data_IF_537537554256
#
_entry.id   IF_537537554256
#
_cell.length_a   1.000
_cell.length_b   1.000
_cell.length_c   1.000
_cell.angle_alpha   90.00
_cell.angle_beta   90.00
_cell.angle_gamma   90.00
#
_symmetry.space_group_name_H-M   'P 1'
#
loop_
_entity.id
_entity.type
_entity.pdbx_description
1 polymer ?
#
# COMPACT_ATOMS: atom_id res chain seq x y z
N UNK A 1 -7.70 9.57 17.58
CA UNK A 1 -8.11 9.56 16.62
C UNK A 1 -9.39 8.97 16.39
N UNK A 2 -10.33 9.64 15.06
CA UNK A 2 -11.38 9.17 14.69
C UNK A 2 -11.40 8.18 13.94
N UNK A 3 -12.03 7.59 13.73
CA UNK A 3 -12.22 6.05 12.99
C UNK A 3 -11.79 4.83 13.02
N UNK A 4 -12.31 3.73 12.81
CA UNK A 4 -11.63 2.57 12.84
C UNK A 4 -10.25 2.10 12.55
N UNK A 5 -9.51 1.59 13.36
CA UNK A 5 -8.31 1.12 13.44
C UNK A 5 -8.55 -0.47 13.61
N UNK A 6 -7.38 -1.65 12.14
CA UNK A 6 -7.33 -2.34 12.52
C UNK A 6 -5.93 -2.61 12.70
N UNK A 7 -5.24 -3.66 13.06
CA UNK A 7 -3.91 -4.17 13.94
C UNK A 7 -4.05 -4.94 14.03
N UNK A 8 -3.15 -5.38 12.88
CA UNK A 8 -2.55 -7.31 13.11
C UNK A 8 -1.39 -7.42 13.90
N UNK A 9 -1.31 -8.70 14.42
CA UNK A 9 -0.24 -8.67 15.97
C UNK A 9 0.16 -9.77 15.89
N UNK A 10 1.69 -10.15 15.12
CA UNK A 10 2.04 -11.26 14.32
C UNK A 10 2.67 -11.79 16.10
N UNK A 11 2.27 -13.23 16.66
CA UNK A 11 3.21 -13.51 17.55
C UNK A 11 3.69 -15.15 17.51
N UNK A 12 5.00 -15.45 17.92
CA UNK A 12 5.20 -16.75 18.14
C UNK A 12 4.87 -17.39 19.43
N UNK A 13 4.30 -17.23 20.34
CA UNK A 13 3.87 -17.40 21.46
C UNK A 13 2.77 -18.44 21.26
N UNK A 14 2.68 -19.78 21.59
CA UNK A 14 1.45 -20.81 21.55
C UNK A 14 0.20 -20.36 22.08
N UNK A 15 -0.86 -20.94 21.08
CA UNK A 15 -2.46 -20.26 21.32
C UNK A 15 -2.50 -20.70 22.94
N UNK A 16 -2.87 -19.72 23.90
CA UNK A 16 -3.55 -19.80 25.44
C UNK A 16 -2.33 -19.72 26.23
N UNK A 17 -1.24 -19.80 25.62
CA UNK A 17 0.11 -19.95 26.78
C UNK A 17 0.14 -18.55 27.70
N UNK A 18 0.69 -18.33 28.76
CA UNK A 18 0.60 -17.28 29.48
C UNK A 18 1.66 -16.04 28.92
N UNK A 19 2.38 -16.25 27.65
CA UNK A 19 2.49 -15.05 27.11
C UNK A 19 1.54 -14.37 26.06
N UNK A 20 0.60 -15.24 25.29
CA UNK A 20 -0.21 -14.22 25.02
C UNK A 20 -1.43 -14.02 25.37
N UNK A 21 -1.57 -14.35 26.72
CA UNK A 21 -2.68 -14.14 27.93
C UNK A 21 -2.10 -12.70 27.88
N UNK A 22 -0.88 -12.43 29.00
CA UNK A 22 -0.34 -11.24 28.87
C UNK A 22 -0.14 -10.15 28.02
N UNK A 23 -0.05 -10.70 26.83
CA UNK A 23 -0.64 -9.56 25.48
C UNK A 23 -1.73 -9.05 25.83
N UNK A 24 -2.81 -9.92 25.66
CA UNK A 24 -4.13 -9.97 25.39
C UNK A 24 -4.55 -8.64 26.28
N UNK A 25 -3.68 -8.95 28.03
CA UNK A 25 -4.50 -8.53 29.15
C UNK A 25 -3.75 -6.62 28.76
N UNK A 26 -2.63 -6.86 27.95
CA UNK A 26 -2.08 -5.45 27.95
C UNK A 26 -3.19 -4.63 26.57
N UNK A 27 -3.28 -5.36 25.99
CA UNK A 27 -3.94 -5.10 25.14
C UNK A 27 -5.66 -4.20 25.75
N UNK A 28 -6.05 -5.15 26.24
CA UNK A 28 -7.32 -4.61 27.00
C UNK A 28 -7.23 -3.63 27.96
N UNK A 29 -6.25 -4.35 28.72
CA UNK A 29 -5.66 -2.84 29.50
C UNK A 29 -5.92 -1.19 28.94
N UNK A 30 -5.19 -1.40 27.46
CA UNK A 30 -4.77 -0.35 26.78
C UNK A 30 -6.19 0.08 26.23
N UNK A 31 -7.23 -0.41 26.09
CA UNK A 31 -9.00 -0.62 25.63
C UNK A 31 -9.66 0.08 26.61
N UNK A 32 -9.60 -0.24 27.95
CA UNK A 32 -10.07 0.19 28.83
C UNK A 32 -9.24 1.70 29.48
N UNK A 33 -8.12 2.15 28.84
CA UNK A 33 -7.39 3.40 29.79
C UNK A 33 -7.77 4.30 28.28
N UNK A 34 -8.42 3.62 26.96
CA UNK A 34 -8.82 4.81 25.81
C UNK A 34 -10.07 4.27 25.60
N UNK A 35 -11.35 4.94 26.27
CA UNK A 35 -12.76 4.42 26.12
C UNK A 35 -12.88 4.67 24.04
N UNK A 36 -12.43 5.50 23.11
CA UNK A 36 -12.42 5.27 22.06
C UNK A 36 -11.94 4.28 21.39
N UNK A 37 -10.64 3.52 21.82
CA UNK A 37 -10.38 2.40 21.20
C UNK A 37 -10.84 1.31 21.56
N UNK A 38 -11.89 0.87 22.78
CA UNK A 38 -12.80 -0.17 22.73
C UNK A 38 -13.97 -0.38 21.81
N UNK A 39 -14.36 1.00 20.88
CA UNK A 39 -15.36 0.99 19.58
C UNK A 39 -14.72 0.87 17.99
N UNK A 40 -12.87 1.36 18.03
CA UNK A 40 -12.54 1.93 16.88
C UNK A 40 -10.93 0.40 16.70
N UNK A 41 -10.55 0.10 17.97
CA UNK A 41 -9.38 -0.78 17.20
C UNK A 41 -10.08 -2.46 17.43
N UNK A 42 -10.38 -3.13 16.54
CA UNK A 42 -9.81 -4.34 15.93
C UNK A 42 -8.73 -5.10 15.63
N UNK A 43 -8.07 -6.12 16.99
CA UNK A 43 -6.84 -6.62 17.14
C UNK A 43 -6.90 -8.11 16.63
N UNK A 44 -5.96 -8.16 15.58
CA UNK A 44 -6.20 -9.40 14.91
C UNK A 44 -4.84 -10.52 15.65
N UNK A 45 -4.66 -11.59 15.52
CA UNK A 45 -3.67 -12.12 16.11
C UNK A 45 -3.14 -12.80 15.10
N UNK A 46 -1.97 -13.14 14.38
CA UNK A 46 -1.60 -13.77 13.72
C UNK A 46 -0.44 -15.03 14.43
N UNK A 47 -0.62 -15.90 14.80
CA UNK A 47 0.39 -17.34 15.29
C UNK A 47 1.34 -17.57 14.17
N UNK A 48 2.49 -17.22 14.57
CA UNK A 48 3.73 -17.64 13.43
C UNK A 48 4.60 -18.57 14.31
N UNK A 49 4.69 -19.91 13.88
CA UNK A 49 6.02 -20.83 14.04
C UNK A 49 6.98 -19.97 14.20
N UNK A 50 8.01 -20.38 15.17
CA UNK A 50 9.51 -19.62 15.49
C UNK A 50 9.80 -20.01 14.26
N UNK A 51 10.79 -18.82 13.87
CA UNK A 51 12.11 -19.14 12.75
C UNK A 51 11.74 -18.83 11.42
N UNK A 52 10.11 -18.57 10.94
CA UNK A 52 9.65 -17.95 10.23
C UNK A 52 10.02 -16.21 9.65
N UNK A 53 10.49 -16.07 8.51
CA UNK A 53 10.75 -14.84 8.18
C UNK A 53 9.64 -13.38 7.87
N UNK A 54 9.72 -12.87 9.05
CA UNK A 54 8.86 -11.71 8.89
C UNK A 54 8.69 -11.32 7.61
N UNK A 55 7.63 -10.65 6.70
CA UNK A 55 6.90 -10.63 5.86
C UNK A 55 6.11 -9.39 6.18
N UNK A 56 6.72 -7.98 5.97
CA UNK A 56 5.83 -7.13 6.58
C UNK A 56 4.57 -6.52 5.05
N UNK A 57 4.87 -6.50 4.31
CA UNK A 57 4.19 -6.46 3.37
C UNK A 57 3.03 -7.38 3.23
N UNK A 58 3.06 -8.45 3.39
CA UNK A 58 1.78 -10.06 3.22
C UNK A 58 1.27 -9.10 4.39
N UNK A 59 1.62 -9.00 5.84
CA UNK A 59 1.18 -8.74 6.76
C UNK A 59 0.36 -7.75 6.74
N UNK A 60 0.62 -6.52 5.99
CA UNK A 60 -0.06 -5.63 5.55
C UNK A 60 -1.87 -5.74 4.67
N UNK A 61 -1.02 -6.02 3.79
CA UNK A 61 -2.24 -6.51 2.51
C UNK A 61 -3.50 -7.68 4.05
N UNK A 62 -3.26 -8.83 4.46
CA UNK A 62 -3.41 -9.35 5.86
C UNK A 62 -4.53 -8.46 6.42
N UNK A 63 -3.80 -7.41 7.08
CA UNK A 63 -4.43 -6.49 8.13
C UNK A 63 -5.81 -5.13 7.34
N UNK A 64 -5.07 -5.16 5.89
CA UNK A 64 -6.36 -4.59 5.05
C UNK A 64 -7.22 -5.40 5.26
N UNK A 65 -7.36 -6.92 4.21
CA UNK A 65 -8.53 -7.53 4.46
C UNK A 65 -8.97 -8.07 5.47
N UNK A 66 -9.02 -7.86 6.83
CA UNK A 66 -9.37 -8.04 7.93
C UNK A 66 -9.90 -6.77 8.25
N UNK A 67 -9.89 -5.28 7.63
CA UNK A 67 -10.47 -3.99 8.18
C UNK A 67 -11.66 -3.84 8.16
N UNK A 68 -12.64 -3.17 8.91
CA UNK A 68 -13.67 -3.52 9.53
C UNK A 68 -14.31 -2.32 8.26
N UNK A 69 -13.77 -1.04 7.48
CA UNK A 69 -14.20 0.02 6.46
C UNK A 69 -13.76 -0.63 5.46
N UNK A 70 -14.36 -0.64 4.42
CA UNK A 70 -14.48 -0.90 2.87
C UNK A 70 -13.33 0.06 1.92
N UNK A 71 -12.65 1.19 2.99
CA UNK A 71 -11.36 1.67 2.38
C UNK A 71 -11.02 1.59 3.60
N UNK A 72 -9.24 1.59 2.91
CA UNK A 72 -8.06 1.45 4.35
C UNK A 72 -6.84 2.42 3.89
N UNK A 73 -6.43 3.10 4.86
CA UNK A 73 -4.89 3.65 4.83
C UNK A 73 -4.11 2.58 5.36
N UNK A 74 -2.85 2.22 4.30
CA UNK A 74 -2.15 1.09 4.75
C UNK A 74 -0.83 2.09 5.27
N UNK A 75 -0.06 2.06 6.28
CA UNK A 75 0.76 3.04 7.01
C UNK A 75 2.09 1.73 6.43
N UNK A 76 3.49 1.91 5.88
CA UNK A 76 4.11 1.12 5.93
C UNK A 76 5.65 1.13 6.69
N UNK A 77 5.31 1.83 7.53
CA UNK A 77 6.27 2.72 8.34
C UNK A 77 5.92 1.59 9.61
N UNK A 78 6.78 2.07 11.08
CA UNK A 78 7.34 1.40 12.22
C UNK A 78 5.67 2.32 12.97
N UNK A 79 4.99 1.90 13.85
CA UNK A 79 4.43 2.12 14.66
C UNK A 79 4.64 3.48 15.85
N UNK A 80 5.73 4.17 15.20
CA UNK A 80 6.36 5.36 15.90
C UNK A 80 5.59 5.95 15.01
N UNK A 81 5.30 6.10 13.65
CA UNK A 81 5.15 7.10 13.11
C UNK A 81 3.27 7.00 13.39
N UNK A 82 3.18 8.24 14.24
CA UNK A 82 1.41 8.36 14.27
C UNK A 82 0.91 8.88 13.35
N UNK A 83 -0.25 8.40 13.00
CA UNK A 83 -1.11 8.53 11.36
C UNK A 83 -1.47 10.59 12.13
N UNK A 84 -1.61 11.51 11.18
CA UNK A 84 -2.08 12.54 11.57
C UNK A 84 -3.87 12.59 12.57
N UNK A 85 -3.83 13.93 13.17
CA UNK A 85 -4.93 13.69 13.78
C UNK A 85 -6.17 14.12 12.97
N UNK A 86 -5.55 14.64 11.57
CA UNK A 86 -6.90 15.51 10.99
C UNK A 86 -7.10 14.31 10.05
N UNK A 87 -6.49 13.06 9.72
CA UNK A 87 -6.55 12.14 8.43
C UNK A 87 -7.83 11.39 7.98
N UNK A 88 -8.28 11.26 9.14
CA UNK A 88 -9.94 10.65 9.29
C UNK A 88 -10.65 11.55 8.74
N UNK A 89 -11.33 13.09 9.27
CA UNK A 89 -11.35 14.17 8.97
C UNK A 89 -11.28 14.36 7.38
N UNK A 90 -10.01 14.18 6.63
CA UNK A 90 -9.82 14.55 5.49
C UNK A 90 -10.44 13.36 4.36
N UNK A 91 -10.33 11.93 4.74
CA UNK A 91 -10.59 10.45 3.89
C UNK A 91 -12.68 10.81 4.18
N UNK A 92 -13.24 11.53 5.58
CA UNK A 92 -14.77 11.40 5.43
C UNK A 92 -15.21 12.60 4.45
N UNK A 93 -14.78 13.60 4.41
CA UNK A 93 -15.26 14.68 3.85
C UNK A 93 -14.75 14.98 2.11
N UNK A 94 -14.00 13.98 1.59
CA UNK A 94 -13.72 13.78 0.55
C UNK A 94 -14.55 12.62 -0.09
N UNK A 95 -15.91 13.57 -0.48
CA UNK A 95 -16.86 12.87 -1.31
C UNK A 95 -15.66 12.95 -2.64
N UNK A 96 -16.36 12.13 -3.34
CA UNK A 96 -15.46 11.70 -5.10
C UNK A 96 -15.47 13.31 -5.85
N UNK A 97 -14.29 13.89 -5.79
CA UNK A 97 -14.13 15.08 -6.63
C UNK A 97 -14.43 14.55 -8.18
N UNK A 98 -15.34 15.24 -8.98
CA UNK A 98 -16.09 15.24 -10.11
C UNK A 98 -14.68 14.83 -10.83
N UNK A 99 -14.28 14.02 -11.43
CA UNK A 99 -13.40 13.19 -12.48
C UNK A 99 -14.72 12.91 -13.83
N UNK A 100 -14.92 13.66 -14.51
CA UNK A 100 -15.96 14.28 -15.53
C UNK A 100 -16.17 12.77 -16.49
N UNK A 101 -15.70 11.54 -16.01
CA UNK A 101 -15.41 10.53 -17.16
C UNK A 101 -17.17 9.88 -16.80
N UNK A 102 -18.06 9.74 -16.79
CA UNK A 102 -18.89 9.13 -17.24
C UNK A 102 -18.62 7.72 -17.41
N UNK A 103 -19.18 6.88 -16.46
CA UNK A 103 -19.03 5.10 -16.60
C UNK A 103 -20.75 5.13 -17.25
N UNK A 104 -20.61 4.61 -18.76
CA UNK A 104 -21.69 4.08 -19.40
C UNK A 104 -22.10 3.15 -19.17
N UNK A 105 -23.12 2.97 -18.20
CA UNK A 105 -23.60 1.43 -17.31
C UNK A 105 -23.56 1.62 -16.07
N UNK A 106 -24.33 1.96 -15.08
CA UNK A 106 -24.68 1.55 -13.81
C UNK A 106 -24.11 0.79 -12.93
N UNK A 107 -22.71 0.94 -13.01
CA UNK A 107 -21.86 0.14 -12.39
C UNK A 107 -20.89 1.11 -11.05
N UNK A 108 -21.00 0.79 -10.05
CA UNK A 108 -20.89 1.90 -8.94
C UNK A 108 -19.24 2.24 -9.50
N UNK A 109 -18.99 3.84 -9.09
CA UNK A 109 -17.74 4.76 -9.63
C UNK A 109 -16.88 4.26 -8.41
N UNK A 110 -15.34 2.97 -9.25
CA UNK A 110 -14.56 2.58 -8.76
C UNK A 110 -13.34 3.32 -8.19
N UNK A 111 -13.93 3.71 -6.63
CA UNK A 111 -12.85 4.63 -5.98
C UNK A 111 -11.37 4.63 -6.85
N UNK A 112 -10.73 5.40 -7.06
CA UNK A 112 -9.39 5.30 -7.28
C UNK A 112 -8.29 5.09 -6.04
N UNK A 113 -7.18 4.28 -6.24
CA UNK A 113 -6.47 4.00 -5.20
C UNK A 113 -5.49 5.34 -5.04
N UNK A 114 -5.50 5.96 -3.84
CA UNK A 114 -4.69 6.75 -3.52
C UNK A 114 -3.35 7.14 -2.44
N UNK A 115 -2.77 8.42 -2.95
CA UNK A 115 -1.20 8.23 -1.91
C UNK A 115 -0.76 9.78 -1.15
N UNK A 116 -0.78 9.62 -0.22
CA UNK A 116 -0.84 10.51 0.75
C UNK A 116 0.59 10.50 1.08
N UNK A 117 0.79 12.16 0.51
CA UNK A 117 2.73 12.98 0.62
C UNK A 117 2.07 14.44 1.60
N UNK A 118 3.32 14.81 1.84
CA UNK A 118 3.39 16.32 2.60
C UNK A 118 3.93 17.36 1.34
N UNK A 119 4.31 17.05 -0.38
CA UNK A 119 5.03 17.68 -0.85
C UNK A 119 4.51 17.49 -1.96
N UNK A 120 4.53 17.97 -3.46
CA UNK A 120 4.39 18.30 -4.42
C UNK A 120 4.60 17.51 -5.32
N UNK A 121 5.23 15.97 -5.20
CA UNK A 121 5.47 15.19 -5.77
C UNK A 121 4.05 14.30 -5.84
N UNK A 122 3.17 14.46 -7.06
CA UNK A 122 1.67 13.92 -7.77
C UNK A 122 2.41 12.74 -8.70
N UNK A 123 3.31 12.11 -9.21
CA UNK A 123 3.68 11.10 -9.45
C UNK A 123 4.46 10.35 -8.91
N UNK A 124 5.15 9.14 -9.66
CA UNK A 124 5.92 7.98 -9.49
C UNK A 124 7.48 8.62 -9.55
N UNK A 125 8.79 9.15 -9.06
CA UNK A 125 8.50 7.88 -7.50
C UNK A 125 7.57 8.77 -6.50
N UNK A 126 6.96 8.31 -5.18
CA UNK A 126 6.81 8.87 -4.27
C UNK A 126 7.73 8.86 -3.32
N UNK A 127 6.84 9.41 -2.03
CA UNK A 127 7.98 9.77 -0.53
C UNK A 127 8.12 8.40 -0.24
N UNK A 128 9.36 7.88 0.49
CA UNK A 128 9.82 6.98 0.87
C UNK A 128 8.64 6.34 1.61
N UNK A 129 7.91 5.13 1.99
CA UNK A 129 7.17 4.89 3.40
C UNK A 129 5.61 5.78 2.67
N UNK A 130 5.43 6.39 1.49
CA UNK A 130 4.41 6.99 1.43
C UNK A 130 3.25 6.05 1.92
N UNK A 131 2.24 6.62 2.58
CA UNK A 131 0.82 5.60 2.62
C UNK A 131 -0.35 5.52 1.85
N UNK A 132 -0.97 4.61 1.74
CA UNK A 132 -1.51 4.14 0.30
C UNK A 132 -3.11 3.58 0.86
N UNK A 133 -3.88 4.51 0.20
CA UNK A 133 -5.30 4.27 0.19
C UNK A 133 -5.92 3.50 -0.78
N UNK A 134 -6.46 2.34 -0.16
CA UNK A 134 -7.00 1.17 -1.38
C UNK A 134 -8.45 0.77 -0.62
N UNK A 135 -8.64 0.45 -1.28
CA UNK A 135 -10.32 -0.49 -1.05
C UNK A 135 -9.67 -2.00 -0.65
N UNK A 136 -10.66 -2.40 0.77
CA UNK A 136 -10.04 -3.57 1.03
C UNK A 136 -10.02 -4.65 0.60
N UNK A 137 -10.92 -4.74 -0.82
CA UNK A 137 -11.32 -5.62 -1.93
C UNK A 137 -10.31 -5.43 -2.97
N UNK A 138 -9.38 -4.75 -3.18
CA UNK A 138 -8.60 -4.21 -4.16
C UNK A 138 -7.74 -5.07 -4.49
N UNK A 139 -7.66 -5.72 -5.85
CA UNK A 139 -6.59 -6.91 -6.20
C UNK A 139 -5.48 -6.82 -6.02
N UNK A 140 -4.90 -5.49 -5.77
CA UNK A 140 -3.48 -4.96 -6.05
C UNK A 140 -2.94 -6.16 -4.45
N UNK A 141 -1.38 -6.55 -4.67
CA UNK A 141 -1.06 -6.91 -3.54
C UNK A 141 0.62 -6.37 -3.58
N UNK A 142 0.21 -5.44 -2.41
CA UNK A 142 2.02 -5.33 -1.83
C UNK A 142 2.95 -6.64 -1.49
N UNK A 143 3.49 -7.52 -2.43
CA UNK A 143 4.60 -7.94 -2.30
C UNK A 143 6.29 -8.26 -1.73
N UNK A 144 6.55 -8.67 -0.71
CA UNK A 144 7.83 -8.26 -0.75
C UNK A 144 8.35 -9.38 -2.01
N UNK A 145 9.63 -8.09 -2.92
CA UNK A 145 9.58 -8.59 -3.99
C UNK A 145 11.35 -9.60 -4.12
N UNK A 146 12.16 -8.96 -3.42
CA UNK A 146 13.38 -9.15 -2.66
C UNK A 146 13.56 -9.70 -1.86
N UNK A 147 15.34 -10.39 -2.15
CA UNK A 147 15.77 -11.31 -0.61
C UNK A 147 15.58 -10.43 0.20
N UNK A 148 16.00 -11.14 1.89
CA UNK A 148 16.09 -11.00 2.89
C UNK A 148 17.03 -9.97 3.21
N UNK A 149 17.26 -9.06 3.76
CA UNK A 149 17.95 -7.96 4.43
C UNK A 149 17.74 -6.42 3.32
N UNK A 150 16.58 -6.64 2.59
CA UNK A 150 16.28 -4.92 1.86
C UNK A 150 15.56 -4.06 2.79
N UNK A 151 15.54 -3.01 2.81
CA UNK A 151 15.55 -1.76 3.44
C UNK A 151 13.52 -1.89 3.17
N UNK A 152 13.15 -1.89 3.97
CA UNK A 152 11.26 -1.68 4.25
C UNK A 152 10.86 -0.39 2.69
N UNK A 153 11.83 0.76 3.01
CA UNK A 153 11.36 1.38 1.70
C UNK A 153 11.45 1.22 0.51
N UNK A 154 12.52 0.27 -0.07
CA UNK A 154 12.92 -0.50 -1.22
C UNK A 154 11.83 -0.96 -1.32
N UNK A 155 11.03 -2.27 -0.69
CA UNK A 155 9.86 -3.17 -1.23
C UNK A 155 9.03 -2.21 -0.94
N UNK A 156 8.66 -1.58 -0.14
CA UNK A 156 7.11 -0.36 -0.27
C UNK A 156 7.64 0.48 -1.93
N UNK A 157 8.59 0.98 -2.49
CA UNK A 157 8.45 1.57 -3.56
C UNK A 157 7.79 0.75 -4.71
N UNK A 158 8.51 -0.72 -4.63
CA UNK A 158 7.69 -1.31 -5.51
C UNK A 158 6.13 -2.08 -5.28
N UNK A 159 5.49 -1.72 -4.54
CA UNK A 159 4.15 -1.98 -4.35
C UNK A 159 3.61 -0.63 -4.71
N UNK A 160 4.29 0.47 -4.54
CA UNK A 160 3.43 2.09 -5.21
C UNK A 160 4.20 1.79 -6.97
N UNK A 161 4.81 1.36 -7.47
CA UNK A 161 5.26 1.45 -8.36
C UNK A 161 4.42 0.36 -9.40
N UNK A 162 3.96 -0.93 -8.77
CA UNK A 162 2.71 -1.42 -9.28
C UNK A 162 1.23 -1.05 -9.39
N UNK A 163 1.01 -0.57 -7.86
CA UNK A 163 -0.18 0.34 -8.32
C UNK A 163 -0.27 1.07 -8.81
N UNK A 164 0.65 2.21 -8.75
CA UNK A 164 0.73 3.35 -10.19
C UNK A 164 0.47 2.86 -11.85
N UNK A 165 1.42 1.55 -12.00
CA UNK A 165 1.27 1.16 -12.92
C UNK A 165 0.47 0.51 -13.44
N UNK A 166 -0.35 0.09 -12.35
CA UNK A 166 -2.08 -0.99 -12.36
C UNK A 166 -2.72 0.04 -12.78
N UNK A 167 -2.93 1.60 -12.48
CA UNK A 167 -3.76 2.19 -12.22
C UNK A 167 -3.43 3.26 -13.90
N UNK A 168 -2.23 3.33 -14.53
CA UNK A 168 -2.61 3.91 -15.78
C UNK A 168 -1.72 5.38 -15.29
N UNK A 169 -1.19 5.31 -14.10
CA UNK A 169 -0.80 6.72 -13.63
C UNK A 169 -1.95 7.42 -13.01
N UNK A 170 -3.19 6.63 -13.24
CA UNK A 170 -4.63 7.89 -12.60
C UNK A 170 -4.82 7.16 -11.01
N UNK A 171 -3.53 8.14 -10.35
CA UNK A 171 -4.02 8.17 -8.50
C UNK A 171 -4.19 9.10 -8.10
N UNK A 172 -5.45 9.08 -7.15
CA UNK A 172 -5.70 10.26 -6.37
C UNK A 172 -4.59 10.80 -5.26
N UNK A 173 -3.65 11.43 -5.54
CA UNK A 173 -2.47 12.33 -4.76
C UNK A 173 -3.00 13.20 -3.57
N UNK A 174 -3.42 13.01 -2.31
CA UNK A 174 -3.73 13.38 -1.45
C UNK A 174 -2.46 14.08 -0.23
N UNK A 175 -2.58 15.60 -0.08
CA UNK A 175 -1.66 16.54 0.54
C UNK A 175 -2.29 16.41 1.70
N UNK A 176 -1.58 16.21 2.88
CA UNK A 176 -1.82 15.87 4.06
C UNK A 176 -0.62 16.34 5.41
N UNK A 177 -1.07 17.52 5.49
CA UNK A 177 0.20 18.00 6.69
C UNK A 177 0.34 16.96 7.81
N UNK A 178 1.36 16.61 7.97
CA UNK A 178 1.82 16.17 9.32
C UNK A 178 2.64 14.73 8.65
N UNK A 179 2.36 14.04 7.76
CA UNK A 179 2.80 13.23 6.75
C UNK A 179 4.23 13.26 6.22
N UNK A 180 5.37 12.97 7.36
CA UNK A 180 6.49 13.11 7.04
C UNK A 180 6.45 11.62 6.52
N UNK A 181 7.46 12.05 5.31
CA UNK A 181 8.25 10.75 4.38
C UNK A 181 9.45 10.46 5.37
N UNK A 182 9.69 9.15 5.44
CA UNK A 182 10.86 8.79 6.30
C UNK A 182 11.77 8.99 5.61
N UNK A 183 13.15 9.30 6.00
CA UNK A 183 14.05 8.98 4.76
C UNK A 183 14.69 7.44 4.37
N UNK A 184 14.61 7.55 2.80
CA UNK A 184 14.85 6.64 2.28
C UNK A 184 16.07 5.77 3.26
N UNK A 185 16.00 4.75 3.75
CA UNK A 185 17.05 3.70 4.30
C UNK A 185 17.68 3.15 3.29
N UNK A 186 18.83 3.59 3.82
CA UNK A 186 20.63 3.11 2.34
C UNK A 186 20.57 1.64 2.51
N UNK A 187 20.64 1.27 1.64
CA UNK A 187 21.48 -0.07 1.62
C UNK A 187 23.16 0.28 1.60
N UNK A 188 23.49 0.11 2.77
CA UNK A 188 25.00 -0.49 3.30
C UNK A 188 26.08 -0.86 2.30
N UNK A 189 25.34 -2.27 1.68
CA UNK A 189 26.05 -3.02 1.12
C UNK A 189 26.27 -2.33 -0.65
N UNK A 190 27.18 -1.87 -1.04
CA UNK A 190 27.31 -1.69 -2.34
C UNK A 190 27.14 -3.00 -3.63
N UNK A 191 27.27 -4.23 -3.12
CA UNK A 191 26.93 -5.45 -3.72
C UNK A 191 25.26 -5.59 -3.59
N UNK A 192 24.98 -5.50 -2.48
CA UNK A 192 23.42 -6.17 -2.19
C UNK A 192 22.79 -4.94 -3.21
N UNK A 193 23.44 -3.24 -2.80
CA UNK A 193 22.61 -2.16 -3.74
C UNK A 193 22.45 -2.46 -5.38
N UNK A 194 24.11 -3.21 -6.11
CA UNK A 194 24.12 -3.53 -7.17
C UNK A 194 23.09 -4.34 -7.78
N UNK A 195 22.99 -5.34 -6.78
CA UNK A 195 22.32 -6.66 -7.27
C UNK A 195 20.54 -6.08 -7.25
N UNK A 196 19.92 -5.25 -5.91
CA UNK A 196 18.81 -4.82 -5.99
C UNK A 196 18.39 -4.00 -6.96
N UNK A 197 19.17 -2.94 -7.55
CA UNK A 197 19.20 -2.21 -9.35
C UNK A 197 19.00 -3.57 -10.13
N UNK A 198 19.92 -4.35 -10.37
CA UNK A 198 19.40 -5.71 -11.33
C UNK A 198 18.11 -5.73 -11.06
N UNK A 199 17.69 -6.80 -10.40
CA UNK A 199 16.62 -7.18 -9.71
C UNK A 199 15.41 -6.54 -10.51
N UNK A 200 15.34 -4.99 -9.55
CA UNK A 200 14.20 -3.80 -10.00
C UNK A 200 14.40 -3.46 -11.51
N UNK A 201 15.10 -3.51 -12.25
CA UNK A 201 15.36 -3.27 -13.45
C UNK A 201 14.76 -4.74 -14.11
N UNK A 202 14.50 -5.89 -13.74
CA UNK A 202 14.29 -6.84 -14.28
C UNK A 202 12.77 -7.29 -14.39
N UNK A 203 12.08 -7.00 -12.97
CA UNK A 203 11.26 -7.07 -12.59
C UNK A 203 10.26 -5.59 -12.88
N UNK A 204 10.37 -4.76 -13.27
CA UNK A 204 9.98 -3.77 -13.75
C UNK A 204 9.43 -3.87 -15.18
N UNK A 205 10.86 -4.33 -15.86
CA UNK A 205 10.18 -5.11 -17.18
C UNK A 205 9.45 -6.14 -17.61
N UNK A 206 9.67 -7.14 -17.10
CA UNK A 206 8.82 -8.01 -16.55
C UNK A 206 7.13 -7.61 -16.14
N UNK A 207 7.29 -6.96 -15.32
CA UNK A 207 6.05 -6.50 -14.88
C UNK A 207 4.99 -5.67 -16.05
N UNK A 208 6.08 -4.90 -16.39
CA UNK A 208 5.63 -4.14 -18.24
C UNK A 208 5.27 -4.66 -19.09
N UNK A 209 6.20 -5.90 -19.83
CA UNK A 209 5.73 -6.50 -20.89
C UNK A 209 4.20 -7.24 -20.67
N UNK A 210 4.23 -7.87 -19.11
CA UNK A 210 2.55 -8.51 -18.94
C UNK A 210 1.66 -7.30 -18.62
N UNK A 211 1.68 -6.11 -18.27
CA UNK A 211 0.84 -4.88 -18.12
C UNK A 211 0.54 -4.85 -19.67
N UNK A 212 1.46 -4.87 -20.84
CA UNK A 212 1.10 -4.67 -21.90
C UNK A 212 0.64 -5.45 -22.45
N UNK A 213 0.62 -7.12 -22.23
CA UNK A 213 0.34 -7.70 -22.78
C UNK A 213 -1.42 -7.97 -22.36
N UNK A 214 -1.68 -8.11 -20.90
CA UNK A 214 -3.09 -7.79 -20.29
C UNK A 214 -3.54 -7.29 -20.75
N UNK A 215 -3.14 -5.78 -21.22
CA UNK A 215 -3.78 -4.46 -21.65
C UNK A 215 -4.59 -4.57 -23.16
N UNK A 216 -3.59 -5.10 -23.68
CA UNK A 216 -3.40 -5.50 -25.58
C UNK A 216 -4.88 -6.40 -25.80
N UNK A 217 -5.35 -7.51 -24.82
CA UNK A 217 -5.94 -8.79 -24.77
C UNK A 217 -7.43 -8.02 -23.97
N UNK A 218 -7.81 -7.20 -23.22
CA UNK A 218 -8.82 -6.25 -22.73
C UNK A 218 -9.22 -5.13 -23.44
N UNK A 219 -8.29 -4.11 -23.83
CA UNK A 219 -8.90 -3.00 -24.43
C UNK A 219 -9.65 -2.89 -25.54
N UNK A 220 -10.87 -2.24 -25.60
CA UNK A 220 -11.52 -1.74 -26.68
C UNK A 220 -10.57 -0.98 -27.86
N UNK A 221 -10.57 -1.11 -28.87
CA UNK A 221 -9.96 -0.18 -30.17
C UNK A 221 -10.30 0.62 -30.84
N UNK A 222 -11.89 0.65 -30.21
CA UNK A 222 -12.47 1.74 -30.65
C UNK A 222 -12.65 2.94 -29.46
N UNK A 223 -11.95 2.70 -28.35
CA UNK A 223 -11.60 3.33 -27.22
C UNK A 223 -10.89 4.70 -27.09
N UNK A 224 -11.36 5.90 -27.24
CA UNK A 224 -10.46 6.63 -26.98
C UNK A 224 -9.75 6.68 -25.72
N UNK A 225 -10.32 6.36 -24.97
CA UNK A 225 -9.57 6.74 -23.14
C UNK A 225 -8.31 5.27 -23.27
N UNK A 226 -8.92 4.40 -24.22
CA UNK A 226 -7.75 2.92 -24.03
C UNK A 226 -6.53 3.33 -25.03
N UNK A 227 -7.19 3.89 -25.78
CA UNK A 227 -5.82 4.79 -26.92
C UNK A 227 -5.12 5.49 -26.05
N UNK A 228 -5.35 6.20 -25.34
CA UNK A 228 -4.53 7.47 -24.02
C UNK A 228 -3.82 6.12 -22.92
N UNK A 229 -4.54 5.01 -22.80
CA UNK A 229 -3.99 4.46 -21.31
C UNK A 229 -2.77 3.45 -22.12
N UNK A 230 -2.97 3.55 -23.48
CA UNK A 230 -1.92 2.58 -24.50
C UNK A 230 -0.60 3.22 -24.73
N UNK A 231 -0.60 4.44 -24.88
CA UNK A 231 0.41 5.23 -25.71
C UNK A 231 1.00 5.89 -23.59
N UNK A 232 0.42 5.96 -22.66
CA UNK A 232 1.10 6.42 -21.48
C UNK A 232 1.67 4.76 -21.32
N UNK A 233 1.02 3.54 -21.22
CA UNK A 233 1.94 2.63 -20.88
C UNK A 233 3.12 2.41 -21.90
N UNK A 234 3.13 2.38 -23.03
CA UNK A 234 3.90 2.43 -23.73
C UNK A 234 5.05 3.40 -23.25
N UNK A 235 4.65 4.67 -23.09
CA UNK A 235 5.81 5.83 -23.08
C UNK A 235 6.42 5.35 -21.33
N UNK A 236 5.73 5.07 -20.71
CA UNK A 236 6.42 4.55 -19.45
C UNK A 236 7.30 3.48 -19.35
N UNK A 237 6.89 2.24 -19.92
CA UNK A 237 7.36 1.08 -20.10
C UNK A 237 8.60 0.70 -20.86
N UNK A 238 9.09 1.99 -22.07
CA UNK A 238 10.21 2.22 -22.82
C UNK A 238 11.39 2.00 -22.21
N UNK A 239 11.64 2.86 -20.88
CA UNK A 239 12.69 3.09 -20.06
C UNK A 239 13.12 1.28 -19.98
N UNK A 240 12.33 0.68 -19.80
CA UNK A 240 12.60 -0.74 -19.28
C UNK A 240 12.97 -1.84 -20.15
N UNK A 241 12.14 -1.41 -21.34
CA UNK A 241 12.27 -2.56 -22.34
C UNK A 241 13.47 -2.51 -23.38
N UNK A 242 14.26 -1.71 -22.94
CA UNK A 242 15.64 -1.96 -23.56
C UNK A 242 17.18 -2.46 -23.04
N UNK A 243 16.65 -3.91 -22.28
CA UNK A 243 18.03 -4.59 -22.06
C UNK A 243 18.10 -5.93 -22.19
#
# INVERSE_FOLDING_TARGET
>A
MAGPLSLLVTTSAQPFSPQQEKLTAKLAALQRKHPPLQKNLFVHFLHMEAGIEVRPNAFLNLARLLAPSPRVVLFPGNLSVVPPKTLYRTLLHQQPSSSSAMAPGGHPRKRRPGIMTSRERTSFPFAPLAPLVLARDDATWCTERFFADMPRSADWEECLWQVWLGNFGDLEIRQVDGITGQAPSTIENAAAAKLHRRLVSKFRSETCGLAIRRFAALRDASSSADTKKARWLKRVCRSWSSN
#
